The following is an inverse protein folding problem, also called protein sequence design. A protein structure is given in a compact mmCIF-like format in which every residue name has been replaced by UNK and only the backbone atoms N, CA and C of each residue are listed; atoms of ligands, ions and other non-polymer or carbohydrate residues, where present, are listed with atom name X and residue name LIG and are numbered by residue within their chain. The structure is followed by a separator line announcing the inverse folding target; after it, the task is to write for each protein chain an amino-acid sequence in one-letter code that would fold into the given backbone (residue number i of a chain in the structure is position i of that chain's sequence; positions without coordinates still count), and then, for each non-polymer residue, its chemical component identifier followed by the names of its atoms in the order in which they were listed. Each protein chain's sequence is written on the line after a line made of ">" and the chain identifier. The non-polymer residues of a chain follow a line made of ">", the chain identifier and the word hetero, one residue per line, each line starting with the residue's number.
data_IF_374418112107
#
_entry.id   IF_374418112107
#
_cell.length_a   1.000
_cell.length_b   1.000
_cell.length_c   1.000
_cell.angle_alpha   90.00
_cell.angle_beta   90.00
_cell.angle_gamma   90.00
#
_symmetry.space_group_name_H-M   'P 1'
#
loop_
_entity.id
_entity.type
_entity.pdbx_description
1 polymer ?
#
# COMPACT_ATOMS: atom_id res chain seq x y z
N UNK A 1 31.83 17.18 34.92
CA UNK A 1 31.87 15.84 35.72
C UNK A 1 31.23 15.02 35.43
N UNK A 2 32.15 13.72 36.08
CA UNK A 2 32.23 12.56 35.62
C UNK A 2 31.61 11.70 34.11
N UNK A 3 32.85 11.58 33.82
CA UNK A 3 33.15 10.66 32.38
C UNK A 3 32.20 9.38 32.63
N UNK A 4 31.65 9.21 31.02
CA UNK A 4 31.31 8.03 30.79
C UNK A 4 31.86 7.17 29.73
N UNK A 5 32.90 6.85 30.90
CA UNK A 5 33.86 5.32 30.22
C UNK A 5 33.19 4.41 29.37
N UNK A 6 33.69 4.50 28.27
CA UNK A 6 32.98 3.57 27.38
C UNK A 6 33.60 2.19 27.54
N UNK A 7 32.99 1.47 28.17
CA UNK A 7 32.91 -0.17 27.87
C UNK A 7 32.09 -0.38 26.80
N UNK A 8 33.14 -0.85 25.75
CA UNK A 8 32.94 -1.51 24.50
C UNK A 8 32.96 -2.78 25.16
N UNK A 9 31.49 -3.54 25.43
CA UNK A 9 31.69 -4.96 25.94
C UNK A 9 32.58 -5.63 24.74
N UNK A 10 33.84 -6.24 24.63
CA UNK A 10 34.01 -7.22 23.84
C UNK A 10 32.93 -8.12 23.26
N UNK A 11 32.87 -8.18 21.67
CA UNK A 11 31.60 -8.53 20.70
C UNK A 11 31.42 -9.84 21.65
N UNK A 12 30.10 -10.11 21.82
CA UNK A 12 29.93 -11.52 22.52
C UNK A 12 30.04 -12.95 21.87
N UNK A 13 30.42 -13.07 20.93
CA UNK A 13 31.21 -13.93 20.09
C UNK A 13 32.82 -13.77 20.46
N UNK A 14 33.17 -12.77 20.60
CA UNK A 14 34.77 -13.13 20.76
C UNK A 14 35.03 -13.20 22.37
N UNK A 15 34.17 -13.25 23.19
CA UNK A 15 34.16 -13.36 25.00
C UNK A 15 33.75 -14.86 24.72
N UNK A 16 32.78 -15.48 23.80
CA UNK A 16 32.28 -17.14 24.02
C UNK A 16 33.44 -17.32 23.35
N UNK A 17 34.51 -17.44 21.89
CA UNK A 17 35.63 -17.94 21.96
C UNK A 17 36.61 -17.74 22.82
N UNK A 18 36.97 -16.56 23.36
CA UNK A 18 37.98 -16.60 24.36
C UNK A 18 37.60 -17.03 25.60
N UNK A 19 36.48 -17.28 26.22
CA UNK A 19 35.62 -18.35 27.03
C UNK A 19 36.36 -20.31 26.88
N UNK A 20 35.80 -20.35 25.13
CA UNK A 20 36.09 -21.73 25.08
C UNK A 20 37.73 -22.10 25.18
N UNK A 21 38.58 -21.27 24.59
CA UNK A 21 40.18 -21.32 24.84
C UNK A 21 40.55 -21.73 26.40
N UNK A 22 40.29 -20.48 27.09
CA UNK A 22 40.27 -20.73 28.23
C UNK A 22 40.02 -21.92 29.18
N UNK A 23 38.48 -22.77 28.97
CA UNK A 23 37.98 -23.88 29.15
C UNK A 23 38.57 -24.69 28.44
N UNK A 24 39.53 -24.93 27.56
CA UNK A 24 40.52 -25.56 26.90
C UNK A 24 41.62 -26.19 27.59
N UNK A 25 42.45 -24.67 27.83
CA UNK A 25 43.15 -24.52 28.66
C UNK A 25 43.12 -25.49 30.27
N UNK A 26 42.26 -25.09 30.76
CA UNK A 26 41.91 -25.52 32.33
C UNK A 26 42.20 -27.38 32.23
N UNK A 27 41.24 -27.64 30.94
CA UNK A 27 40.94 -29.10 30.71
C UNK A 27 42.49 -29.90 30.35
N UNK A 28 43.50 -28.79 29.50
CA UNK A 28 44.41 -29.52 29.16
C UNK A 28 45.49 -29.90 30.31
N UNK A 29 45.97 -28.39 31.35
CA UNK A 29 46.83 -28.45 32.15
C UNK A 29 46.51 -29.92 33.37
N UNK A 30 44.82 -29.60 33.59
CA UNK A 30 44.48 -30.66 34.77
C UNK A 30 44.57 -32.45 34.21
N UNK A 31 44.52 -32.17 32.58
CA UNK A 31 45.07 -33.21 32.16
C UNK A 31 46.49 -33.58 32.07
N UNK A 32 47.23 -32.49 32.44
CA UNK A 32 48.64 -32.92 32.46
C UNK A 32 49.15 -33.27 33.72
N UNK A 33 48.53 -32.47 35.13
CA UNK A 33 48.62 -33.22 36.45
C UNK A 33 47.80 -34.45 36.32
N UNK A 34 47.24 -35.04 35.87
CA UNK A 34 46.94 -36.43 35.47
C UNK A 34 47.61 -37.37 35.20
N UNK A 35 48.25 -36.99 33.50
CA UNK A 35 48.90 -37.63 33.48
C UNK A 35 50.64 -37.47 34.14
N UNK A 36 50.84 -36.83 34.77
CA UNK A 36 52.08 -36.20 35.76
C UNK A 36 51.94 -37.31 37.05
N UNK A 37 50.86 -37.16 37.22
CA UNK A 37 50.42 -37.89 38.74
C UNK A 37 50.53 -39.61 38.79
N UNK A 38 50.21 -40.27 37.37
CA UNK A 38 49.93 -41.70 36.54
C UNK A 38 51.63 -41.67 36.64
N UNK A 39 52.61 -40.82 35.60
CA UNK A 39 53.99 -40.92 35.68
C UNK A 39 54.95 -41.30 36.89
N UNK A 40 54.41 -40.31 37.97
CA UNK A 40 55.47 -39.63 38.80
C UNK A 40 54.91 -40.26 40.37
N UNK A 41 53.89 -40.58 40.32
CA UNK A 41 53.33 -41.35 42.05
C UNK A 41 52.73 -42.27 41.72
N UNK A 42 52.51 -42.86 40.63
CA UNK A 42 51.74 -44.38 40.61
C UNK A 42 50.29 -44.88 40.69
N UNK A 43 49.53 -43.55 40.79
CA UNK A 43 47.78 -43.66 41.18
C UNK A 43 47.27 -43.59 40.53
N UNK A 44 46.30 -44.23 39.78
CA UNK A 44 45.04 -44.86 39.03
C UNK A 44 43.86 -43.25 38.96
N UNK A 45 43.93 -43.05 39.87
CA UNK A 45 42.88 -41.83 40.03
C UNK A 45 43.87 -40.28 40.61
N UNK A 46 43.49 -39.32 40.58
CA UNK A 46 43.91 -38.15 40.85
C UNK A 46 44.06 -37.88 42.18
N UNK A 47 42.03 -38.20 42.87
CA UNK A 47 41.87 -38.44 43.74
C UNK A 47 42.49 -38.89 44.99
N UNK A 48 43.08 -40.04 44.48
CA UNK A 48 43.42 -40.87 45.23
C UNK A 48 45.38 -40.32 45.82
N UNK A 49 46.04 -39.45 45.15
CA UNK A 49 47.08 -38.70 45.70
C UNK A 49 47.01 -37.32 46.02
N UNK A 50 47.57 -37.42 47.37
CA UNK A 50 47.36 -36.34 48.45
C UNK A 50 48.53 -34.73 47.52
N UNK A 51 49.23 -35.27 47.31
CA UNK A 51 49.84 -34.37 46.37
C UNK A 51 49.75 -33.75 45.02
N UNK A 52 48.70 -34.62 43.99
CA UNK A 52 47.90 -34.33 42.98
C UNK A 52 46.58 -33.73 42.82
N UNK A 53 45.99 -33.93 43.83
CA UNK A 53 44.68 -33.67 44.15
C UNK A 53 44.25 -32.37 44.10
N UNK A 54 45.11 -31.67 45.76
CA UNK A 54 44.76 -30.27 45.43
C UNK A 54 45.28 -29.11 44.34
N UNK A 55 46.78 -29.93 43.82
CA UNK A 55 46.74 -29.00 42.50
C UNK A 55 45.84 -28.80 41.57
N UNK A 56 45.52 -30.60 40.99
CA UNK A 56 44.16 -30.46 39.97
C UNK A 56 43.09 -29.47 40.52
N UNK A 57 42.68 -29.34 41.81
CA UNK A 57 41.68 -28.48 41.91
C UNK A 57 42.21 -27.14 42.31
N UNK A 58 43.41 -26.86 42.64
CA UNK A 58 43.69 -25.22 42.30
C UNK A 58 44.01 -24.96 40.52
N UNK A 59 44.19 -25.62 40.02
CA UNK A 59 44.11 -25.02 38.16
C UNK A 59 42.46 -24.74 37.89
N UNK A 60 41.22 -25.97 38.41
CA UNK A 60 40.46 -26.12 38.39
C UNK A 60 39.65 -24.41 39.14
N UNK A 61 40.11 -23.76 40.43
CA UNK A 61 39.75 -22.75 41.24
C UNK A 61 40.24 -21.49 40.15
N UNK A 62 41.28 -21.80 40.28
CA UNK A 62 41.93 -20.83 39.08
C UNK A 62 41.49 -20.10 37.61
N UNK A 63 40.62 -21.14 37.04
CA UNK A 63 39.64 -20.63 36.16
C UNK A 63 38.59 -19.89 36.52
N UNK A 64 37.93 -19.98 37.79
CA UNK A 64 36.63 -18.81 38.25
C UNK A 64 37.30 -18.28 39.12
N UNK A 65 38.42 -18.07 39.78
CA UNK A 65 38.63 -17.06 40.32
C UNK A 65 39.59 -16.00 40.14
N UNK A 66 40.47 -16.38 39.03
CA UNK A 66 41.99 -15.68 38.34
C UNK A 66 41.78 -15.51 36.90
N UNK A 67 40.15 -15.91 36.09
CA UNK A 67 39.62 -15.14 35.17
C UNK A 67 39.55 -13.81 35.27
N UNK A 68 39.88 -12.85 34.90
CA UNK A 68 39.89 -11.63 34.49
C UNK A 68 38.46 -10.97 33.29
N UNK A 69 37.41 -10.86 33.95
CA UNK A 69 36.20 -9.50 33.56
C UNK A 69 35.68 -9.79 32.15
N UNK A 70 35.67 -11.39 32.27
CA UNK A 70 35.25 -11.68 30.42
C UNK A 70 34.30 -13.30 30.50
N UNK A 71 34.14 -13.72 31.75
CA UNK A 71 33.35 -14.78 31.99
C UNK A 71 31.71 -14.48 32.60
N UNK A 72 31.07 -14.95 32.40
CA UNK A 72 29.70 -14.47 32.78
C UNK A 72 29.64 -14.74 34.26
N UNK A 73 30.36 -15.19 35.31
CA UNK A 73 30.24 -15.14 36.26
C UNK A 73 31.47 -14.03 36.74
N UNK A 74 32.22 -13.37 36.06
CA UNK A 74 33.26 -12.25 36.67
C UNK A 74 32.49 -10.89 37.15
N UNK A 75 31.11 -10.49 37.42
CA UNK A 75 30.71 -9.53 38.09
C UNK A 75 30.28 -10.12 39.78
N UNK A 76 30.07 -11.49 39.36
CA UNK A 76 29.44 -11.89 40.71
C UNK A 76 30.41 -12.25 41.95
N UNK A 77 31.30 -11.43 42.42
CA UNK A 77 31.95 -11.40 43.47
C UNK A 77 31.40 -12.55 44.92
N UNK A 78 30.31 -12.25 45.14
CA UNK A 78 29.45 -13.25 45.98
C UNK A 78 29.95 -14.93 45.54
N UNK A 79 29.33 -15.62 44.37
CA UNK A 79 29.22 -16.27 43.43
C UNK A 79 30.89 -17.08 44.29
N UNK A 80 31.89 -15.83 43.42
CA UNK A 80 33.25 -16.48 43.38
C UNK A 80 33.74 -16.47 44.88
N UNK A 81 33.40 -15.83 45.89
CA UNK A 81 33.87 -16.14 47.09
C UNK A 81 33.58 -17.32 48.04
N UNK A 82 32.54 -17.95 47.39
CA UNK A 82 31.67 -19.14 48.10
C UNK A 82 32.53 -20.19 47.17
N UNK A 83 32.54 -20.12 45.62
CA UNK A 83 33.30 -21.33 44.77
C UNK A 83 34.90 -21.08 45.77
N UNK A 84 35.36 -20.16 45.66
CA UNK A 84 36.73 -20.14 46.33
C UNK A 84 36.41 -20.90 48.18
N UNK A 85 35.39 -20.74 48.75
CA UNK A 85 35.59 -21.74 49.87
C UNK A 85 35.45 -22.97 49.56
N UNK A 86 34.40 -23.24 48.55
CA UNK A 86 33.97 -24.82 48.16
C UNK A 86 35.41 -25.50 47.62
N UNK A 87 36.12 -24.66 47.06
CA UNK A 87 37.45 -25.63 46.17
C UNK A 87 37.87 -25.60 47.77
N UNK A 88 37.95 -24.80 48.85
CA UNK A 88 39.30 -25.16 49.67
C UNK A 88 38.82 -26.12 50.35
N UNK A 89 37.27 -26.28 51.03
CA UNK A 89 36.69 -26.95 51.42
C UNK A 89 36.85 -28.66 50.73
N UNK A 90 37.01 -28.58 49.52
CA UNK A 90 36.83 -29.84 48.46
C UNK A 90 38.64 -30.55 48.38
N UNK A 91 39.47 -29.30 48.69
CA UNK A 91 40.95 -29.71 48.97
C UNK A 91 40.93 -30.83 50.56
N UNK A 92 40.17 -30.20 51.61
CA UNK A 92 39.84 -30.97 52.47
C UNK A 92 38.78 -32.56 52.53
N UNK A 93 38.57 -32.98 51.27
CA UNK A 93 37.88 -33.69 51.30
C UNK A 93 36.20 -33.41 52.27
N UNK A 94 35.49 -32.09 52.63
CA UNK A 94 35.00 -31.99 53.33
C UNK A 94 33.55 -31.81 52.46
N UNK A 95 33.54 -31.47 50.77
CA UNK A 95 32.76 -31.28 50.25
C UNK A 95 33.60 -31.85 48.90
N UNK A 96 32.57 -32.80 48.41
CA UNK A 96 32.40 -33.13 46.97
C UNK A 96 31.88 -32.43 45.54
N UNK A 97 33.13 -32.45 44.47
CA UNK A 97 33.10 -32.26 43.67
C UNK A 97 31.68 -31.83 43.19
N UNK A 98 31.35 -32.91 42.80
CA UNK A 98 29.59 -33.25 42.62
C UNK A 98 28.79 -32.10 42.89
N UNK A 99 28.80 -31.32 43.69
CA UNK A 99 28.32 -30.54 45.16
C UNK A 99 28.47 -29.07 44.61
N UNK A 100 30.45 -29.23 44.11
CA UNK A 100 30.49 -27.80 43.45
C UNK A 100 29.92 -27.26 42.20
N UNK A 101 29.73 -28.56 41.26
CA UNK A 101 29.21 -28.78 39.74
C UNK A 101 27.36 -28.25 40.10
N UNK A 102 27.14 -28.40 41.02
CA UNK A 102 25.55 -28.39 41.35
C UNK A 102 25.40 -26.89 41.71
N UNK A 103 26.29 -26.35 42.34
CA UNK A 103 25.99 -24.70 42.54
C UNK A 103 26.81 -23.90 41.49
N UNK A 104 27.77 -24.04 40.19
CA UNK A 104 27.87 -23.94 39.57
C UNK A 104 26.51 -23.88 38.31
N UNK A 105 26.09 -24.59 38.24
CA UNK A 105 24.92 -25.12 37.81
C UNK A 105 23.37 -24.47 38.08
N UNK A 106 23.04 -24.09 39.51
CA UNK A 106 22.37 -23.18 39.70
C UNK A 106 22.42 -21.85 39.71
N UNK A 107 23.86 -21.48 39.92
CA UNK A 107 24.27 -20.31 39.54
C UNK A 107 23.94 -19.67 38.22
N UNK A 108 24.46 -20.41 36.92
CA UNK A 108 24.22 -20.42 35.62
C UNK A 108 22.75 -20.48 35.60
N UNK A 109 22.11 -20.94 35.93
CA UNK A 109 20.41 -20.84 35.26
C UNK A 109 19.82 -19.61 36.18
N UNK A 110 20.39 -19.54 37.19
CA UNK A 110 19.92 -17.67 37.93
C UNK A 110 20.39 -16.69 37.33
N UNK A 111 21.85 -16.79 36.39
CA UNK A 111 22.33 -16.00 35.26
C UNK A 111 21.38 -15.60 34.30
N UNK A 112 21.17 -17.10 33.40
CA UNK A 112 20.61 -16.96 32.35
C UNK A 112 19.28 -16.28 32.63
N UNK A 113 18.21 -16.41 33.59
CA UNK A 113 17.36 -15.56 33.80
C UNK A 113 17.34 -14.47 33.75
N UNK A 114 18.15 -13.82 34.55
CA UNK A 114 18.66 -12.35 34.72
C UNK A 114 19.17 -12.19 33.43
N UNK A 115 19.49 -12.87 32.50
CA UNK A 115 20.03 -12.30 30.89
C UNK A 115 18.88 -11.80 30.36
N UNK A 116 17.50 -13.20 30.69
CA UNK A 116 17.00 -13.04 29.77
C UNK A 116 15.20 -11.57 30.37
N UNK A 117 15.67 -11.39 31.70
CA UNK A 117 14.70 -10.42 31.72
C UNK A 117 15.50 -9.01 31.58
N UNK A 118 16.64 -8.66 31.27
CA UNK A 118 17.33 -7.76 31.32
C UNK A 118 17.42 -7.26 29.24
N UNK A 119 17.23 -8.53 28.71
CA UNK A 119 17.03 -8.33 27.39
C UNK A 119 15.98 -9.07 26.70
N UNK A 120 14.71 -8.47 27.24
CA UNK A 120 13.57 -9.13 26.56
C UNK A 120 13.07 -9.12 24.90
N UNK A 121 13.97 -7.92 24.51
CA UNK A 121 14.10 -8.46 22.68
C UNK A 121 14.44 -9.25 22.20
N UNK A 122 15.50 -10.07 22.96
CA UNK A 122 15.21 -11.35 22.19
C UNK A 122 14.20 -12.58 22.30
N UNK A 123 13.27 -12.24 22.91
CA UNK A 123 12.17 -12.81 22.68
C UNK A 123 10.95 -12.14 21.91
N UNK A 124 11.21 -11.01 21.72
CA UNK A 124 10.18 -10.17 20.99
C UNK A 124 10.77 -10.29 19.26
N UNK A 125 12.17 -11.04 18.91
CA UNK A 125 12.55 -10.86 17.43
C UNK A 125 12.03 -12.29 16.69
N UNK A 126 11.49 -12.91 17.77
CA UNK A 126 10.96 -14.02 16.81
C UNK A 126 9.19 -13.77 16.25
N UNK A 127 9.18 -14.16 14.82
CA UNK A 127 7.73 -14.11 14.22
C UNK A 127 6.95 -14.87 14.98
N UNK A 128 7.16 -15.86 15.56
CA UNK A 128 6.51 -16.95 16.52
C UNK A 128 5.61 -16.08 17.82
N UNK A 129 3.91 -16.02 17.63
CA UNK A 129 3.37 -15.20 18.86
C UNK A 129 3.71 -16.06 20.28
N UNK A 130 4.86 -16.11 20.49
CA UNK A 130 5.14 -16.88 21.85
C UNK A 130 4.65 -15.70 22.97
N UNK A 131 3.78 -16.11 23.50
CA UNK A 131 3.22 -15.25 24.56
C UNK A 131 4.39 -14.84 25.44
N UNK A 132 4.31 -13.18 25.40
CA UNK A 132 5.56 -12.58 26.42
C UNK A 132 5.12 -12.75 27.91
N UNK A 133 3.71 -12.75 28.39
CA UNK A 133 3.32 -12.65 29.47
C UNK A 133 3.44 -14.26 30.22
N UNK A 134 3.23 -15.53 29.30
CA UNK A 134 3.43 -16.81 29.54
C UNK A 134 5.21 -16.71 29.80
N UNK A 135 5.96 -16.33 29.35
CA UNK A 135 7.62 -16.33 29.14
C UNK A 135 8.21 -15.24 30.60
N UNK A 136 7.53 -14.21 30.63
CA UNK A 136 7.73 -13.76 31.66
C UNK A 136 7.24 -14.35 33.08
N UNK A 137 6.08 -15.15 32.87
CA UNK A 137 6.04 -15.90 34.09
C UNK A 137 6.86 -17.18 34.53
N UNK A 138 7.33 -17.77 33.12
CA UNK A 138 8.28 -18.58 33.53
C UNK A 138 9.97 -17.80 34.29
N UNK A 139 10.06 -17.07 33.67
CA UNK A 139 11.43 -16.03 34.21
C UNK A 139 10.69 -16.16 35.71
N UNK A 140 9.98 -15.65 36.20
CA UNK A 140 9.25 -15.21 37.50
C UNK A 140 9.32 -17.01 38.76
N UNK A 141 9.39 -18.18 37.78
CA UNK A 141 8.99 -18.99 38.95
C UNK A 141 10.28 -19.32 38.67
N UNK A 142 11.04 -20.25 39.96
CA UNK A 142 12.20 -20.52 40.18
C UNK A 142 11.99 -22.09 40.37
N UNK A 143 10.72 -23.02 40.20
CA UNK A 143 10.87 -24.50 39.46
C UNK A 143 10.72 -24.42 38.36
N UNK A 144 10.22 -23.61 37.80
CA UNK A 144 10.48 -23.96 35.62
C UNK A 144 12.15 -24.59 35.64
N UNK A 145 12.02 -25.52 35.28
CA UNK A 145 13.45 -26.33 34.51
C UNK A 145 14.21 -24.98 33.48
N UNK A 146 15.47 -25.08 33.57
CA UNK A 146 16.47 -24.53 32.69
C UNK A 146 16.01 -24.95 30.91
N UNK A 147 15.87 -26.16 31.00
CA UNK A 147 15.23 -26.79 29.77
C UNK A 147 14.15 -26.36 28.91
N UNK A 148 13.09 -25.82 29.79
CA UNK A 148 11.59 -25.42 29.22
C UNK A 148 11.90 -24.14 28.85
N UNK A 149 12.79 -23.21 29.95
CA UNK A 149 12.84 -22.27 29.31
C UNK A 149 13.35 -22.05 28.14
N UNK A 150 14.51 -22.77 27.52
CA UNK A 150 15.82 -22.37 26.67
C UNK A 150 14.83 -22.89 25.18
N UNK A 151 13.50 -24.06 25.83
CA UNK A 151 13.02 -24.75 24.53
C UNK A 151 11.72 -23.35 24.28
N UNK A 152 11.38 -22.56 25.42
CA UNK A 152 10.35 -21.81 24.97
C UNK A 152 11.46 -20.46 24.16
N UNK A 153 12.72 -20.10 24.67
CA UNK A 153 12.86 -18.73 23.78
C UNK A 153 13.77 -19.70 21.99
N UNK A 154 13.81 -20.32 22.17
CA UNK A 154 13.86 -21.10 20.73
C UNK A 154 12.86 -21.13 19.80
N UNK A 155 11.40 -21.57 20.82
CA UNK A 155 10.54 -21.62 19.95
C UNK A 155 10.14 -20.02 19.09
N UNK A 156 10.72 -19.18 19.71
CA UNK A 156 10.48 -17.67 19.90
C UNK A 156 11.50 -17.45 18.78
N UNK A 157 12.67 -17.71 19.41
CA UNK A 157 13.75 -17.17 18.30
C UNK A 157 13.43 -17.96 16.68
N UNK A 158 13.57 -18.92 17.05
CA UNK A 158 13.75 -20.14 15.53
C UNK A 158 14.65 -21.17 16.13
N UNK A 159 14.41 -22.06 16.04
CA UNK A 159 15.95 -22.88 16.16
C UNK A 159 16.31 -23.36 14.71
N UNK A 160 17.84 -23.17 14.10
CA UNK A 160 18.00 -23.37 13.20
C UNK A 160 18.26 -25.03 13.33
N UNK A 161 17.97 -26.16 12.32
CA UNK A 161 18.25 -27.46 12.45
C UNK A 161 20.01 -27.93 12.64
N UNK A 162 21.12 -27.07 12.26
CA UNK A 162 22.16 -26.82 12.07
C UNK A 162 22.86 -26.28 13.33
N UNK A 163 22.47 -25.38 13.91
CA UNK A 163 22.45 -24.24 15.14
C UNK A 163 24.03 -24.76 16.10
N UNK A 164 24.15 -26.33 16.78
CA UNK A 164 25.00 -26.15 17.14
C UNK A 164 26.73 -25.67 16.28
N UNK A 165 26.30 -27.01 15.47
CA UNK A 165 27.53 -27.16 14.49
C UNK A 165 28.05 -25.82 14.13
N UNK A 166 26.63 -24.91 13.71
CA UNK A 166 27.38 -23.70 12.60
C UNK A 166 27.90 -23.09 13.73
N UNK A 167 27.44 -22.85 15.37
CA UNK A 167 28.05 -21.79 15.90
C UNK A 167 29.32 -22.18 16.14
N UNK A 168 29.94 -23.64 16.11
CA UNK A 168 31.60 -24.13 16.53
C UNK A 168 31.78 -24.00 14.93
N UNK A 169 31.31 -24.01 14.48
CA UNK A 169 32.50 -23.48 12.84
C UNK A 169 32.91 -22.33 13.09
N UNK A 170 31.52 -21.61 13.54
CA UNK A 170 31.86 -20.10 13.51
C UNK A 170 32.84 -19.59 14.67
N UNK A 171 32.85 -20.15 15.53
CA UNK A 171 33.57 -20.18 17.02
C UNK A 171 35.25 -20.15 16.27
N UNK A 172 34.93 -21.33 15.41
CA UNK A 172 36.43 -22.06 15.19
C UNK A 172 37.04 -21.03 14.66
N UNK A 173 36.48 -20.73 13.34
CA UNK A 173 36.77 -19.58 12.45
C UNK A 173 37.56 -18.05 13.41
N UNK A 174 36.54 -17.92 14.41
CA UNK A 174 37.13 -16.64 14.86
C UNK A 174 37.79 -16.59 15.64
N UNK A 175 38.38 -18.14 16.70
CA UNK A 175 39.18 -18.31 16.99
C UNK A 175 40.67 -18.38 16.02
N UNK A 176 40.56 -18.53 14.95
CA UNK A 176 41.57 -18.68 13.74
C UNK A 176 42.03 -17.12 13.55
N UNK A 177 41.09 -16.77 13.07
CA UNK A 177 41.42 -14.90 13.07
C UNK A 177 42.36 -14.01 14.31
N UNK A 178 42.50 -14.62 15.56
CA UNK A 178 43.44 -13.99 16.15
C UNK A 178 43.15 -12.57 16.61
N UNK A 179 42.09 -12.46 16.27
CA UNK A 179 41.78 -10.59 17.08
C UNK A 179 42.45 -9.82 16.37
N UNK A 180 41.73 -10.22 14.49
CA UNK A 180 42.22 -9.67 13.77
C UNK A 180 41.03 -8.46 13.28
N UNK A 181 40.72 -6.99 13.59
CA UNK A 181 39.48 -6.54 13.50
C UNK A 181 39.00 -6.74 12.46
N UNK A 182 39.69 -6.20 11.07
CA UNK A 182 39.20 -6.58 9.48
C UNK A 182 38.88 -8.03 9.51
N UNK A 183 39.19 -8.67 9.76
CA UNK A 183 39.00 -10.45 9.64
C UNK A 183 37.92 -10.57 10.55
N UNK A 184 37.66 -10.14 11.71
CA UNK A 184 36.73 -10.46 12.19
C UNK A 184 35.81 -9.56 11.56
N UNK A 185 35.59 -8.50 11.15
CA UNK A 185 34.59 -7.56 10.45
C UNK A 185 34.25 -8.25 9.29
N UNK A 186 35.28 -8.59 8.27
CA UNK A 186 34.75 -9.79 7.34
C UNK A 186 33.40 -11.17 7.69
N UNK A 187 34.38 -11.55 8.48
CA UNK A 187 33.05 -12.70 9.12
C UNK A 187 32.08 -12.23 9.90
N UNK A 188 31.43 -11.54 9.87
CA UNK A 188 30.54 -10.72 10.99
C UNK A 188 29.89 -10.77 9.51
N UNK A 189 29.91 -9.80 8.76
CA UNK A 189 29.35 -9.35 7.51
C UNK A 189 28.64 -10.85 6.78
N UNK A 190 29.61 -11.96 6.32
CA UNK A 190 29.33 -13.39 5.87
C UNK A 190 28.65 -14.40 6.57
N UNK A 191 28.62 -14.16 7.69
CA UNK A 191 27.87 -14.78 8.62
C UNK A 191 26.44 -14.09 9.25
N UNK A 192 26.09 -12.78 9.35
CA UNK A 192 24.79 -12.14 9.67
C UNK A 192 24.20 -11.35 8.92
N UNK A 193 24.92 -11.01 7.97
CA UNK A 193 24.21 -9.89 6.72
C UNK A 193 23.99 -10.47 5.31
N UNK A 194 24.84 -11.65 5.64
CA UNK A 194 24.51 -12.74 4.32
C UNK A 194 23.66 -13.77 4.40
N UNK A 195 23.00 -14.34 3.26
CA UNK A 195 22.62 -15.98 3.52
C UNK A 195 23.54 -16.91 3.10
N UNK A 196 23.58 -18.02 3.71
CA UNK A 196 24.96 -18.50 3.35
C UNK A 196 24.90 -19.88 2.21
N UNK A 197 23.57 -19.64 1.28
CA UNK A 197 23.41 -20.73 0.29
C UNK A 197 23.26 -19.79 -0.86
N UNK A 198 22.80 -18.81 -0.65
CA UNK A 198 22.78 -17.91 -2.20
C UNK A 198 23.95 -16.63 -2.12
N UNK A 199 24.91 -16.30 -0.79
CA UNK A 199 25.57 -15.22 -0.66
C UNK A 199 25.25 -13.84 -0.46
N UNK A 200 23.50 -13.37 -1.23
CA UNK A 200 23.04 -12.31 -1.07
C UNK A 200 22.96 -11.96 0.18
N UNK A 201 22.45 -10.72 0.43
CA UNK A 201 22.37 -9.45 1.83
C UNK A 201 20.77 -10.13 2.00
N UNK A 202 20.56 -10.02 3.17
CA UNK A 202 19.39 -10.53 3.80
C UNK A 202 18.51 -9.61 3.72
N UNK A 203 17.24 -9.45 3.31
CA UNK A 203 16.07 -8.36 3.41
C UNK A 203 16.10 -7.76 4.22
N UNK A 204 15.52 -6.24 4.35
CA UNK A 204 15.86 -5.17 5.20
C UNK A 204 17.31 -5.74 6.05
N UNK A 205 18.30 -6.21 5.97
CA UNK A 205 19.67 -6.01 6.16
C UNK A 205 20.22 -4.90 5.17
N UNK A 206 20.14 -4.50 4.32
CA UNK A 206 21.44 -4.05 3.67
C UNK A 206 21.67 -2.46 4.35
N UNK A 207 20.63 -1.70 5.22
CA UNK A 207 20.95 -0.03 5.84
C UNK A 207 21.72 -0.59 6.84
N UNK A 208 21.63 -1.68 7.44
CA UNK A 208 22.65 -2.25 8.30
C UNK A 208 23.87 -2.10 7.89
N UNK A 209 23.63 -3.22 7.36
CA UNK A 209 25.23 -3.63 6.78
C UNK A 209 25.77 -2.39 5.78
N UNK A 210 25.68 -1.49 5.13
CA UNK A 210 26.04 -0.59 5.30
C UNK A 210 26.43 0.72 5.96
N UNK A 211 26.01 0.75 7.24
CA UNK A 211 25.79 1.44 8.35
C UNK A 211 27.65 0.52 8.91
N UNK A 212 27.72 -0.81 9.10
CA UNK A 212 28.74 -1.31 9.38
C UNK A 212 30.00 -1.12 8.58
N UNK A 213 29.81 -1.23 7.37
CA UNK A 213 31.20 -1.24 6.68
C UNK A 213 31.61 0.03 6.18
N UNK A 214 30.43 1.04 6.21
CA UNK A 214 31.24 2.72 6.21
C UNK A 214 31.38 3.25 8.03
N UNK A 215 31.73 1.98 8.94
CA UNK A 215 31.99 2.37 10.00
C UNK A 215 32.90 1.44 10.67
N UNK A 216 34.15 2.11 10.71
CA UNK A 216 35.61 1.15 11.35
C UNK A 216 35.59 1.23 12.39
N UNK A 217 35.07 1.72 13.75
CA UNK A 217 34.45 1.82 15.02
C UNK A 217 33.64 1.51 15.57
N UNK A 218 32.37 1.17 14.87
CA UNK A 218 31.09 0.64 15.21
C UNK A 218 31.23 -0.65 15.79
N UNK A 219 31.02 -1.16 17.07
CA UNK A 219 31.07 -2.43 17.04
C UNK A 219 29.17 -3.08 16.95
N UNK A 220 29.43 -4.45 16.64
CA UNK A 220 28.20 -5.27 15.95
C UNK A 220 27.11 -5.24 17.05
N UNK A 221 27.43 -4.69 18.48
CA UNK A 221 26.21 -5.06 18.98
C UNK A 221 25.54 -3.16 19.02
N UNK A 222 26.76 -2.34 18.56
CA UNK A 222 25.28 -1.15 18.51
C UNK A 222 24.46 -1.37 17.04
N UNK A 223 25.19 -2.47 16.42
CA UNK A 223 23.83 -2.09 15.03
C UNK A 223 22.94 -2.99 15.45
N UNK A 224 23.08 -4.33 16.64
CA UNK A 224 21.87 -5.47 17.10
C UNK A 224 20.89 -3.89 17.84
N UNK A 225 21.61 -3.55 18.40
CA UNK A 225 20.78 -1.92 19.47
C UNK A 225 20.25 -1.16 18.74
N UNK A 226 20.09 -1.03 17.18
CA UNK A 226 20.11 -0.37 16.25
C UNK A 226 18.89 -0.72 15.33
N UNK A 227 19.05 -1.94 15.01
CA UNK A 227 17.79 -3.08 14.80
C UNK A 227 16.74 -3.07 15.51
N UNK A 228 17.37 -3.50 16.82
CA UNK A 228 16.29 -3.31 17.94
C UNK A 228 15.11 -2.00 18.66
N UNK A 229 16.05 -0.73 18.09
CA UNK A 229 15.20 0.51 18.30
C UNK A 229 14.23 0.78 16.95
N UNK A 230 14.57 0.36 15.89
CA UNK A 230 14.09 0.66 14.94
C UNK A 230 13.02 -0.30 14.77
N UNK A 231 13.25 -1.82 15.42
CA UNK A 231 11.90 -2.30 15.64
C UNK A 231 11.02 -1.73 16.57
N UNK A 232 11.33 -1.44 17.29
CA UNK A 232 10.18 -0.83 18.74
C UNK A 232 9.60 0.19 17.96
N UNK A 233 10.31 0.96 17.24
CA UNK A 233 10.11 2.13 16.49
C UNK A 233 9.24 1.99 15.69
N UNK A 234 9.15 0.61 15.00
CA UNK A 234 7.89 0.29 13.95
C UNK A 234 6.80 -0.22 14.86
N UNK A 235 6.91 -0.68 15.94
CA UNK A 235 5.88 -1.25 16.58
C UNK A 235 5.16 -0.11 17.33
N UNK A 236 5.72 0.70 17.62
CA UNK A 236 4.84 2.19 18.52
C UNK A 236 4.20 2.45 17.10
N UNK A 237 4.97 2.69 15.88
CA UNK A 237 3.67 3.11 14.92
C UNK A 237 2.98 2.25 14.25
N UNK A 238 2.76 1.25 14.45
CA UNK A 238 2.20 -0.10 13.98
C UNK A 238 0.44 0.41 14.54
N UNK A 239 0.12 0.78 15.55
CA UNK A 239 -1.57 1.06 16.25
C UNK A 239 -1.47 2.33 15.13
N UNK A 240 -0.83 3.44 14.57
CA UNK A 240 -1.30 4.45 13.86
C UNK A 240 -1.38 4.00 12.73
N UNK A 241 -0.63 3.26 12.28
CA UNK A 241 -0.66 2.36 10.70
C UNK A 241 -2.04 2.07 10.88
N UNK A 242 -2.16 1.19 11.36
CA UNK A 242 -3.52 0.45 11.52
C UNK A 242 -4.64 1.51 11.31
N UNK A 243 -4.84 1.82 12.19
CA UNK A 243 -6.06 3.21 11.99
C UNK A 243 -5.72 3.93 11.31
N UNK A 244 -4.85 4.71 10.23
CA UNK A 244 -5.50 5.12 9.36
C UNK A 244 -5.53 4.05 8.11
N UNK A 245 -5.00 2.81 7.72
CA UNK A 245 -5.82 2.12 6.95
C UNK A 245 -6.97 1.46 7.59
N UNK A 246 -7.65 1.67 8.83
CA UNK A 246 -9.27 1.12 9.03
C UNK A 246 -9.59 2.42 8.92
N UNK A 247 -9.37 3.74 9.13
CA UNK A 247 -9.64 4.98 8.49
C UNK A 247 -10.09 4.74 6.59
N UNK A 248 -8.68 4.60 5.77
CA UNK A 248 -8.80 4.72 4.68
C UNK A 248 -10.07 3.76 4.00
N UNK A 249 -10.26 2.10 4.96
CA UNK A 249 -11.18 1.59 4.14
C UNK A 249 -12.93 1.84 4.55
N UNK A 250 -12.65 2.67 5.95
CA UNK A 250 -13.78 3.59 6.32
C UNK A 250 -14.53 4.34 5.31
N UNK A 251 -13.55 5.26 4.66
CA UNK A 251 -13.80 6.31 3.59
C UNK A 251 -13.60 5.38 2.63
N UNK A 252 -13.23 4.19 1.69
CA UNK A 252 -13.30 3.70 0.43
C UNK A 252 -15.31 2.95 0.57
N UNK A 253 -15.26 2.90 1.55
CA UNK A 253 -16.69 2.15 2.17
C UNK A 253 -17.75 3.12 1.80
N UNK A 254 -17.67 4.31 2.44
CA UNK A 254 -18.17 5.25 2.42
C UNK A 254 -18.39 5.80 1.22
N UNK A 255 -17.30 6.13 0.57
CA UNK A 255 -17.14 6.68 -0.88
C UNK A 255 -18.00 5.23 -2.05
N UNK A 256 -18.04 4.13 -1.88
CA UNK A 256 -18.92 3.32 -2.42
C UNK A 256 -20.34 3.61 -2.39
N UNK A 257 -20.45 3.88 -1.28
CA UNK A 257 -21.99 3.17 -0.28
C UNK A 257 -22.79 5.07 -0.78
N UNK A 258 -21.96 6.25 -0.85
CA UNK A 258 -21.91 7.27 -1.42
C UNK A 258 -22.12 7.19 -3.51
N UNK A 259 -21.22 6.68 -3.81
CA UNK A 259 -21.66 6.26 -5.44
C UNK A 259 -22.65 5.32 -5.63
N UNK A 260 -23.14 4.26 -4.69
CA UNK A 260 -24.22 3.91 -4.72
C UNK A 260 -25.43 4.45 -5.12
N UNK A 261 -25.78 5.21 -3.83
CA UNK A 261 -26.97 6.11 -3.05
C UNK A 261 -27.06 6.89 -4.47
N UNK A 262 -25.63 7.83 -4.60
CA UNK A 262 -26.12 8.60 -6.22
C UNK A 262 -26.33 8.12 -6.70
N UNK A 263 -26.08 6.65 -7.48
CA UNK A 263 -26.81 6.02 -8.35
C UNK A 263 -28.15 5.80 -8.49
N UNK A 264 -28.47 4.77 -6.77
CA UNK A 264 -29.80 4.88 -6.82
C UNK A 264 -30.56 6.35 -6.89
N UNK A 265 -30.33 7.23 -6.47
CA UNK A 265 -30.93 8.58 -6.27
C UNK A 265 -31.53 8.95 -7.84
N UNK A 266 -30.16 9.09 -8.69
CA UNK A 266 -30.17 8.89 -9.97
C UNK A 266 -31.43 7.65 -10.29
N UNK A 267 -31.41 6.88 -10.26
CA UNK A 267 -32.44 5.84 -10.59
C UNK A 267 -33.74 6.23 -10.07
N UNK A 268 -33.70 6.17 -8.81
CA UNK A 268 -34.89 7.00 -8.53
C UNK A 268 -35.84 8.55 -8.87
N UNK A 269 -34.72 9.37 -9.05
CA UNK A 269 -35.24 10.52 -10.00
C UNK A 269 -35.84 10.28 -11.56
N UNK A 270 -34.76 9.21 -12.15
CA UNK A 270 -35.20 8.50 -13.29
C UNK A 270 -36.43 7.53 -13.42
N UNK A 271 -37.27 6.89 -11.87
CA UNK A 271 -38.31 6.56 -12.03
C UNK A 271 -39.25 7.34 -11.55
N UNK A 272 -39.13 8.43 -11.13
CA UNK A 272 -40.08 9.48 -10.50
C UNK A 272 -40.49 10.40 -11.67
N UNK A 273 -39.61 10.23 -12.92
CA UNK A 273 -39.46 10.50 -14.21
C UNK A 273 -39.58 9.52 -14.81
N UNK A 274 -40.73 8.84 -15.11
CA UNK A 274 -40.52 7.99 -16.12
C UNK A 274 -41.05 9.05 -17.55
N UNK A 275 -39.99 8.88 -18.57
CA UNK A 275 -40.20 10.36 -19.62
C UNK A 275 -41.33 10.14 -20.78
N UNK A 276 -42.72 10.52 -19.64
CA UNK A 276 -43.61 11.09 -20.53
C UNK A 276 -42.52 11.85 -22.22
N UNK A 277 -42.58 10.69 -22.77
CA UNK A 277 -43.06 11.09 -24.31
C UNK A 277 -43.91 12.09 -24.33
N UNK A 278 -44.29 13.04 -25.12
CA UNK A 278 -45.16 14.14 -24.98
C UNK A 278 -46.00 13.46 -25.86
N UNK A 279 -47.32 13.52 -24.98
CA UNK A 279 -48.58 12.59 -25.56
C UNK A 279 -49.05 13.27 -26.78
N UNK A 280 -48.65 14.37 -27.11
CA UNK A 280 -48.85 15.15 -28.56
C UNK A 280 -48.19 14.42 -29.60
N UNK A 281 -47.22 13.60 -29.58
CA UNK A 281 -46.50 12.44 -30.32
C UNK A 281 -46.98 11.26 -30.48
N UNK A 282 -48.26 10.82 -29.96
CA UNK A 282 -49.25 9.74 -30.39
C UNK A 282 -50.69 9.71 -30.87
N UNK A 283 -50.64 11.00 -30.64
CA UNK A 283 -52.13 11.58 -31.53
C UNK A 283 -51.72 12.23 -33.10
N UNK A 284 -51.04 11.66 -33.66
CA UNK A 284 -50.33 11.85 -35.25
C UNK A 284 -51.90 12.26 -36.05
N UNK A 285 -51.48 13.60 -36.75
CA UNK A 285 -52.35 13.75 -37.78
C UNK A 285 -52.51 12.29 -39.07
N UNK A 286 -53.42 12.70 -39.94
CA UNK A 286 -53.46 11.72 -41.41
C UNK A 286 -52.08 11.99 -42.01
N UNK A 287 -51.79 11.20 -43.07
CA UNK A 287 -50.41 11.51 -43.94
C UNK A 287 -50.89 12.42 -44.66
N UNK A 288 -49.86 13.78 -44.59
CA UNK A 288 -50.40 14.82 -45.88
C UNK A 288 -50.43 14.53 -47.13
N UNK A 289 -49.70 13.26 -47.84
CA UNK A 289 -49.86 13.09 -48.95
C UNK A 289 -51.47 12.09 -49.46
N UNK A 290 -51.50 11.35 -48.65
CA UNK A 290 -53.08 10.02 -49.02
C UNK A 290 -54.18 10.19 -48.20
N UNK A 291 -53.69 11.29 -46.62
CA UNK A 291 -54.80 11.61 -45.42
C UNK A 291 -55.44 10.06 -45.08
N UNK A 292 -54.28 9.44 -45.19
CA UNK A 292 -54.52 7.64 -44.47
C UNK A 292 -54.21 8.07 -42.98
N UNK A 293 -55.07 7.14 -41.61
CA UNK A 293 -54.04 7.55 -40.14
C UNK A 293 -52.86 6.66 -40.48
N UNK A 294 -51.90 7.19 -39.82
CA UNK A 294 -50.21 6.55 -39.58
C UNK A 294 -50.24 5.70 -38.04
N UNK A 295 -49.41 5.03 -38.60
CA UNK A 295 -49.26 3.97 -37.37
C UNK A 295 -48.04 4.89 -36.47
N UNK A 296 -48.10 4.90 -35.19
CA UNK A 296 -47.39 5.72 -34.37
C UNK A 296 -45.68 4.56 -34.41
N UNK A 297 -46.03 3.45 -34.49
CA UNK A 297 -44.74 2.87 -34.51
C UNK A 297 -43.78 3.08 -35.90
N UNK A 298 -44.22 3.63 -36.81
CA UNK A 298 -43.26 3.42 -38.08
C UNK A 298 -43.93 4.96 -39.26
N UNK A 299 -43.51 5.98 -38.96
CA UNK A 299 -44.09 7.26 -39.48
C UNK A 299 -42.52 8.49 -39.69
N UNK A 300 -43.04 8.69 -40.84
CA UNK A 300 -42.19 9.64 -41.20
C UNK A 300 -42.48 11.22 -40.77
N UNK A 301 -41.89 11.87 -40.20
CA UNK A 301 -42.00 13.12 -40.10
C UNK A 301 -41.31 14.68 -40.69
N UNK A 302 -42.02 15.93 -40.44
CA UNK A 302 -41.15 16.63 -40.92
C UNK A 302 -40.28 17.02 -40.20
N UNK A 303 -38.88 17.32 -39.76
CA UNK A 303 -38.27 17.54 -38.48
C UNK A 303 -38.32 18.55 -37.59
N UNK A 304 -38.78 19.94 -38.81
CA UNK A 304 -39.11 21.09 -38.08
C UNK A 304 -40.75 21.49 -37.40
N UNK A 305 -41.63 20.75 -37.70
CA UNK A 305 -43.07 20.84 -37.42
C UNK A 305 -42.45 19.91 -36.62
N UNK A 306 -42.08 18.82 -35.74
CA UNK A 306 -41.25 17.84 -34.61
C UNK A 306 -40.84 18.93 -34.03
N UNK A 307 -39.62 19.39 -34.16
CA UNK A 307 -39.16 20.08 -32.89
C UNK A 307 -40.31 21.84 -32.64
N UNK A 308 -40.88 22.00 -33.52
CA UNK A 308 -42.17 23.20 -32.78
C UNK A 308 -42.60 22.80 -32.42
N UNK A 309 -43.47 21.28 -32.51
CA UNK A 309 -44.87 20.96 -31.38
C UNK A 309 -44.27 20.23 -30.46
N UNK A 310 -42.70 19.84 -30.13
CA UNK A 310 -41.95 20.03 -28.93
C UNK A 310 -41.77 20.90 -27.99
N UNK A 311 -41.40 21.78 -28.73
CA UNK A 311 -41.49 23.87 -27.95
C UNK A 311 -43.03 24.10 -27.62
N UNK A 312 -43.65 23.18 -27.85
CA UNK A 312 -45.27 23.88 -27.91
C UNK A 312 -45.77 25.40 -28.46
N UNK A 313 -45.04 24.96 -29.96
CA UNK A 313 -45.48 25.89 -31.08
C UNK A 313 -47.11 25.08 -31.15
N UNK A 314 -47.65 26.87 -32.08
CA UNK A 314 -48.99 26.40 -32.40
C UNK A 314 -48.79 25.52 -33.46
N UNK A 315 -47.83 25.07 -34.43
CA UNK A 315 -48.18 24.50 -35.49
C UNK A 315 -48.22 23.18 -35.18
N UNK A 316 -48.87 22.40 -36.63
CA UNK A 316 -49.09 21.15 -36.64
C UNK A 316 -48.39 20.13 -36.90
N UNK A 317 -47.97 18.84 -36.19
CA UNK A 317 -47.02 18.04 -37.19
C UNK A 317 -47.32 17.44 -38.30
N UNK A 318 -46.55 17.46 -39.27
CA UNK A 318 -46.95 17.14 -40.45
C UNK A 318 -46.34 15.48 -40.95
N UNK A 319 -46.62 14.47 -41.04
CA UNK A 319 -46.57 13.19 -41.20
C UNK A 319 -47.28 12.49 -42.55
N UNK A 320 -46.21 11.40 -42.45
CA UNK A 320 -46.61 10.51 -43.70
C UNK A 320 -46.57 9.36 -43.55
N UNK A 321 -46.90 8.28 -43.98
CA UNK A 321 -47.14 6.91 -43.87
C UNK A 321 -46.01 6.39 -44.12
N UNK A 322 -45.40 6.81 -45.30
CA UNK A 322 -44.37 5.59 -46.15
C UNK A 322 -43.25 6.76 -46.86
N UNK A 323 -41.71 6.01 -47.39
CA UNK A 323 -40.93 6.76 -47.80
C UNK A 323 -41.43 7.44 -49.03
N UNK A 324 -42.31 6.99 -49.96
CA UNK A 324 -42.85 6.96 -51.12
C UNK A 324 -43.57 8.66 -51.04
N UNK A 325 -44.37 8.66 -50.03
CA UNK A 325 -45.27 9.73 -49.57
C UNK A 325 -44.43 10.58 -49.00
N UNK A 326 -43.42 10.73 -48.49
CA UNK A 326 -42.46 11.37 -47.99
C UNK A 326 -41.80 11.98 -49.20
N UNK A 327 -41.17 11.39 -50.16
CA UNK A 327 -40.73 12.01 -51.33
C UNK A 327 -41.71 12.82 -52.15
N UNK A 328 -42.93 12.08 -51.77
CA UNK A 328 -43.50 12.96 -53.04
C UNK A 328 -44.19 14.43 -52.92
N UNK A 329 -43.85 14.76 -51.28
CA UNK A 329 -45.20 15.68 -51.01
C UNK A 329 -44.14 16.75 -49.92
N UNK A 330 -42.94 16.38 -49.37
CA UNK A 330 -42.38 16.68 -48.26
C UNK A 330 -41.80 18.34 -48.83
N UNK A 331 -41.15 17.94 -50.22
CA UNK A 331 -40.54 19.56 -50.90
C UNK A 331 -41.93 20.48 -50.99
N UNK A 332 -42.89 20.36 -51.96
CA UNK A 332 -44.36 20.98 -51.21
C UNK A 332 -44.72 21.29 -50.33
N UNK A 333 -44.44 20.40 -49.12
CA UNK A 333 -44.73 20.62 -47.54
C UNK A 333 -43.69 21.76 -47.21
N UNK A 334 -42.48 22.10 -47.09
CA UNK A 334 -41.58 22.93 -47.14
C UNK A 334 -41.71 24.14 -48.18
N UNK A 335 -41.57 24.02 -49.31
CA UNK A 335 -41.91 25.52 -50.15
C UNK A 335 -43.16 26.03 -49.33
N UNK A 336 -43.89 25.55 -48.58
CA UNK A 336 -45.38 25.92 -48.71
C UNK A 336 -45.49 26.45 -46.99
N UNK A 337 -44.62 25.52 -45.71
CA UNK A 337 -45.02 25.66 -44.47
C UNK A 337 -43.74 25.95 -44.20
N UNK A 338 -42.35 26.37 -44.71
CA UNK A 338 -41.47 26.47 -43.78
C UNK A 338 -40.18 27.66 -45.42
N UNK A 339 -40.90 28.19 -46.03
CA UNK A 339 -40.53 29.29 -46.81
C UNK A 339 -39.74 30.05 -46.20
N UNK A 340 -38.60 30.93 -47.04
CA UNK A 340 -37.92 31.77 -46.26
C UNK A 340 -38.64 33.05 -46.43
N UNK A 341 -38.37 33.66 -44.76
CA UNK A 341 -39.11 34.84 -44.41
C UNK A 341 -38.99 35.86 -44.92
N UNK A 342 -37.63 35.96 -46.08
CA UNK A 342 -37.44 37.01 -46.60
C UNK A 342 -37.74 37.36 -48.04
N UNK A 343 -38.57 36.40 -48.50
CA UNK A 343 -39.36 35.92 -49.75
C UNK A 343 -39.08 37.07 -50.66
N UNK A 344 -39.43 37.72 -52.13
CA UNK A 344 -38.90 38.40 -52.76
C UNK A 344 -37.65 38.99 -52.80
N UNK A 345 -37.44 39.54 -51.10
CA UNK A 345 -36.20 40.18 -50.56
C UNK A 345 -34.88 38.98 -50.33
N UNK A 346 -35.13 37.91 -50.27
CA UNK A 346 -34.44 36.82 -50.26
C UNK A 346 -32.77 37.09 -51.38
N UNK A 347 -31.80 37.04 -50.56
CA UNK A 347 -30.48 37.69 -51.45
C UNK A 347 -30.30 36.42 -52.15
N UNK A 348 -31.23 35.23 -52.28
CA UNK A 348 -31.07 34.26 -53.82
C UNK A 348 -31.67 34.86 -54.96
N UNK A 349 -32.71 35.94 -54.71
CA UNK A 349 -33.27 36.54 -55.55
C UNK A 349 -32.76 37.74 -56.43
N UNK A 350 -31.71 38.44 -55.53
CA UNK A 350 -31.04 39.55 -55.88
C UNK A 350 -29.80 39.62 -56.73
N UNK A 351 -29.03 38.66 -55.70
CA UNK A 351 -27.97 38.48 -56.94
C UNK A 351 -27.93 37.28 -58.00
N UNK A 352 -27.61 38.06 -59.02
CA UNK A 352 -26.71 36.71 -60.52
C UNK A 352 -26.44 36.39 -60.44
N UNK A 353 -25.38 36.59 -59.48
CA UNK A 353 -23.93 35.62 -59.98
C UNK A 353 -23.52 34.41 -58.20
N UNK A 354 -24.96 33.89 -58.31
CA UNK A 354 -24.01 32.52 -57.37
C UNK A 354 -24.18 31.51 -57.66
N UNK A 355 -22.72 30.73 -57.84
CA UNK A 355 -22.18 29.33 -57.93
C UNK A 355 -23.15 28.51 -57.72
N UNK A 356 -23.38 27.95 -58.70
CA UNK A 356 -24.22 26.75 -59.15
C UNK A 356 -23.63 25.68 -57.56
N UNK A 357 -24.38 25.96 -55.92
CA UNK A 357 -24.74 24.83 -55.45
C UNK A 357 -23.08 24.19 -54.89
N UNK A 358 -22.62 24.71 -54.07
CA UNK A 358 -21.69 24.40 -52.83
C UNK A 358 -22.12 23.77 -51.71
N UNK A 359 -23.11 23.18 -51.59
CA UNK A 359 -23.58 22.54 -50.22
C UNK A 359 -23.39 23.59 -49.70
N UNK A 360 -23.51 24.64 -48.69
CA UNK A 360 -23.52 25.99 -48.14
C UNK A 360 -25.17 26.45 -47.78
N UNK A 361 -25.94 25.37 -47.82
CA UNK A 361 -27.29 25.66 -47.97
C UNK A 361 -27.29 25.70 -46.03
N UNK A 362 -26.81 26.03 -45.32
CA UNK A 362 -27.66 25.71 -44.16
C UNK A 362 -28.49 27.04 -43.62
N UNK A 363 -29.57 26.78 -43.59
CA UNK A 363 -31.02 27.46 -42.99
C UNK A 363 -30.26 27.80 -41.82
N UNK A 364 -31.04 28.70 -41.18
CA UNK A 364 -31.09 29.62 -39.91
C UNK A 364 -32.41 29.60 -39.17
N UNK A 365 -32.38 29.91 -37.98
CA UNK A 365 -33.84 30.01 -37.32
C UNK A 365 -33.49 31.34 -36.42
N UNK A 366 -34.44 32.23 -36.18
CA UNK A 366 -33.81 33.47 -35.59
C UNK A 366 -34.53 32.84 -33.90
N UNK A 367 -33.84 33.23 -32.85
CA UNK A 367 -33.68 32.48 -31.67
C UNK A 367 -34.76 33.43 -30.62
N UNK A 368 -34.60 34.77 -31.20
CA UNK A 368 -36.21 35.91 -30.34
C UNK A 368 -37.43 34.73 -30.93
N UNK A 369 -37.66 34.21 -31.79
CA UNK A 369 -39.10 33.94 -32.44
C UNK A 369 -39.02 32.16 -31.93
N UNK A 370 -37.88 31.78 -31.94
CA UNK A 370 -37.82 30.11 -30.72
C UNK A 370 -38.26 30.57 -29.53
N UNK A 371 -37.89 31.01 -28.75
CA UNK A 371 -38.36 31.83 -27.35
C UNK A 371 -39.47 31.72 -27.74
N UNK A 372 -40.66 32.79 -28.13
CA UNK A 372 -41.84 32.62 -28.57
C UNK A 372 -42.05 31.82 -29.23
N UNK A 373 -42.30 30.55 -29.22
CA UNK A 373 -42.13 29.55 -29.97
C UNK A 373 -43.05 29.54 -31.45
N UNK A 374 -42.32 30.59 -31.65
CA UNK A 374 -42.51 30.43 -33.29
C UNK A 374 -41.09 29.50 -34.51
N UNK A 375 -41.16 29.63 -35.80
CA UNK A 375 -40.01 29.45 -36.21
C UNK A 375 -40.62 30.48 -37.22
N UNK A 376 -39.36 31.32 -37.48
CA UNK A 376 -39.09 32.39 -38.45
C UNK A 376 -37.52 31.69 -39.45
N UNK A 377 -37.29 31.30 -40.39
CA UNK A 377 -36.28 30.47 -41.29
C UNK A 377 -36.07 31.40 -42.31
N UNK A 378 -34.68 31.49 -42.35
CA UNK A 378 -33.70 31.96 -43.35
C UNK A 378 -32.96 31.32 -44.17
N UNK A 379 -33.06 31.01 -45.33
CA UNK A 379 -32.45 29.79 -46.18
C UNK A 379 -31.19 30.01 -46.33
N UNK A 380 -30.38 31.01 -45.93
CA UNK A 380 -29.02 31.03 -45.01
C UNK A 380 -28.39 32.23 -44.69
N UNK A 381 -27.04 32.01 -43.24
CA UNK A 381 -27.39 33.26 -42.64
C UNK A 381 -26.75 34.21 -43.69
N UNK A 382 -26.47 34.49 -44.38
CA UNK A 382 -26.26 35.81 -45.31
C UNK A 382 -27.42 37.00 -45.51
N UNK A 383 -28.83 35.42 -46.06
CA UNK A 383 -30.14 35.93 -45.98
C UNK A 383 -30.49 36.52 -44.91
N UNK A 384 -30.17 35.75 -43.82
CA UNK A 384 -30.63 36.88 -42.36
C UNK A 384 -30.20 37.63 -41.74
N UNK A 385 -28.77 37.98 -42.26
CA UNK A 385 -27.98 39.11 -41.77
C UNK A 385 -28.92 40.15 -42.31
N UNK A 386 -29.00 40.09 -43.55
CA UNK A 386 -29.81 41.41 -44.68
C UNK A 386 -30.95 41.56 -43.89
N UNK A 387 -31.80 40.28 -43.45
CA UNK A 387 -33.44 40.10 -43.37
C UNK A 387 -33.29 40.59 -41.94
N UNK A 388 -33.08 39.80 -41.06
CA UNK A 388 -33.39 40.13 -39.50
C UNK A 388 -33.16 41.27 -38.78
N UNK A 389 -33.01 42.31 -39.38
CA UNK A 389 -33.02 44.06 -38.72
C UNK A 389 -34.56 44.36 -39.22
N UNK A 390 -35.02 44.20 -40.16
CA UNK A 390 -36.21 44.45 -40.66
C UNK A 390 -37.32 43.47 -39.95
N UNK A 391 -37.45 42.04 -39.91
CA UNK A 391 -38.06 41.40 -39.38
C UNK A 391 -38.13 41.62 -37.57
N UNK A 392 -36.79 41.93 -37.05
CA UNK A 392 -36.96 42.52 -35.60
C UNK A 392 -38.03 43.64 -35.36
N UNK A 393 -37.48 44.97 -36.35
CA UNK A 393 -38.42 45.84 -36.17
C UNK A 393 -40.07 45.85 -36.37
N UNK A 394 -40.13 44.83 -37.51
CA UNK A 394 -41.39 44.43 -37.53
C UNK A 394 -42.31 43.34 -36.56
N UNK A 395 -41.40 42.35 -36.00
CA UNK A 395 -42.40 41.35 -35.29
C UNK A 395 -41.97 41.12 -33.71
N UNK A 396 -40.57 41.91 -33.26
CA UNK A 396 -39.93 42.22 -32.14
C UNK A 396 -39.88 43.60 -31.26
N UNK A 397 -40.29 44.29 -31.95
CA UNK A 397 -40.26 45.88 -31.81
C UNK A 397 -38.89 46.14 -31.58
N UNK A 398 -37.87 45.73 -32.14
CA UNK A 398 -36.27 46.04 -31.39
C UNK A 398 -35.83 47.06 -31.74
N UNK A 399 -34.71 47.94 -31.35
CA UNK A 399 -33.77 49.15 -32.17
C UNK A 399 -33.32 48.83 -32.85
N UNK A 400 -32.96 49.21 -34.20
CA UNK A 400 -31.45 48.86 -35.22
C UNK A 400 -30.35 48.54 -34.64
N UNK A 401 -29.99 46.67 -35.09
CA UNK A 401 -29.04 46.32 -34.58
C UNK A 401 -27.72 46.52 -35.91
N UNK A 402 -26.24 46.17 -35.06
CA UNK A 402 -25.41 46.24 -36.36
C UNK A 402 -25.09 44.85 -36.83
N UNK A 403 -24.71 44.74 -37.82
CA UNK A 403 -24.86 43.37 -38.66
C UNK A 403 -24.03 42.18 -38.27
N UNK A 404 -23.04 42.78 -37.35
CA UNK A 404 -22.40 41.70 -36.26
C UNK A 404 -23.08 41.20 -35.64
N UNK A 405 -23.86 41.92 -34.79
CA UNK A 405 -24.67 41.08 -33.61
C UNK A 405 -25.99 40.12 -34.00
N UNK A 406 -26.67 40.56 -35.60
CA UNK A 406 -27.46 39.74 -36.31
C UNK A 406 -26.93 38.64 -36.11
N UNK A 407 -26.38 38.49 -36.44
CA UNK A 407 -25.49 36.88 -36.79
C UNK A 407 -25.45 35.56 -35.18
N UNK A 408 -25.44 36.94 -34.57
CA UNK A 408 -25.40 36.18 -32.79
C UNK A 408 -27.00 35.76 -32.23
N UNK A 409 -27.90 36.22 -33.10
CA UNK A 409 -28.96 36.18 -32.88
C UNK A 409 -30.09 35.29 -33.91
N UNK A 410 -28.86 34.03 -34.33
CA UNK A 410 -30.07 33.57 -35.36
C UNK A 410 -28.78 31.86 -35.12
N UNK A 411 -29.57 31.04 -35.10
CA UNK A 411 -29.25 29.63 -34.79
C UNK A 411 -28.84 28.62 -36.15
N UNK A 412 -28.77 27.83 -36.09
CA UNK A 412 -28.07 26.99 -37.36
C UNK A 412 -29.54 25.77 -37.04
N UNK A 413 -30.15 25.90 -38.39
CA UNK A 413 -31.59 24.87 -37.76
C UNK A 413 -31.50 23.36 -37.56
N UNK A 414 -30.36 22.92 -38.20
CA UNK A 414 -29.71 21.20 -37.65
C UNK A 414 -29.23 21.32 -36.62
N UNK A 415 -28.62 22.45 -35.61
CA UNK A 415 -28.49 22.18 -34.44
C UNK A 415 -29.69 22.43 -32.99
N UNK A 416 -30.86 23.10 -33.79
CA UNK A 416 -32.04 22.89 -33.04
C UNK A 416 -32.56 21.60 -33.22
N UNK A 417 -32.87 21.11 -34.37
CA UNK A 417 -33.18 19.83 -34.66
C UNK A 417 -32.50 18.87 -33.81
N UNK A 418 -30.98 18.37 -33.90
CA UNK A 418 -30.58 17.67 -33.10
C UNK A 418 -30.60 17.39 -31.80
N UNK A 419 -30.34 19.00 -31.08
CA UNK A 419 -30.64 19.05 -29.86
C UNK A 419 -31.88 18.41 -29.30
N UNK A 420 -32.97 19.02 -30.23
CA UNK A 420 -34.14 19.23 -29.54
C UNK A 420 -34.98 17.53 -29.69
N UNK A 421 -34.55 16.78 -30.65
CA UNK A 421 -34.64 15.57 -31.01
C UNK A 421 -34.06 14.30 -30.10
N UNK A 422 -33.32 14.49 -29.53
CA UNK A 422 -31.88 13.78 -28.88
C UNK A 422 -32.33 14.01 -27.73
N UNK A 423 -32.21 15.18 -26.92
CA UNK A 423 -32.57 15.86 -25.73
C UNK A 423 -34.05 15.58 -25.24
N UNK A 424 -35.04 15.74 -26.07
CA UNK A 424 -36.66 16.21 -25.85
C UNK A 424 -37.06 14.55 -25.47
N UNK A 425 -36.68 13.43 -26.28
CA UNK A 425 -37.12 12.68 -26.66
C UNK A 425 -36.34 10.91 -25.97
N UNK A 426 -36.25 11.53 -24.61
CA UNK A 426 -35.08 9.44 -24.42
C UNK A 426 -35.87 8.41 -24.56
N UNK A 427 -35.95 7.83 -25.28
CA UNK A 427 -36.61 6.34 -25.67
C UNK A 427 -36.37 6.14 -27.45
N UNK A 428 -36.85 7.32 -28.01
CA UNK A 428 -36.80 7.14 -29.54
C UNK A 428 -35.69 7.42 -30.60
N UNK A 429 -36.14 6.13 -31.60
CA UNK A 429 -34.74 6.54 -32.55
C UNK A 429 -35.68 7.03 -33.38
N UNK A 430 -34.41 8.04 -33.86
CA UNK A 430 -34.65 9.12 -35.31
C UNK A 430 -33.64 8.57 -35.62
N UNK A 431 -33.95 8.05 -36.86
CA UNK A 431 -33.02 7.74 -38.41
C UNK A 431 -33.42 9.06 -39.30
N UNK A 432 -32.78 9.87 -40.06
CA UNK A 432 -32.90 10.66 -41.08
C UNK A 432 -33.56 9.53 -42.22
N UNK A 433 -34.58 9.75 -43.18
CA UNK A 433 -34.77 9.51 -44.08
C UNK A 433 -33.91 9.79 -45.71
N UNK A 434 -33.02 8.56 -45.88
CA UNK A 434 -32.06 8.55 -47.02
C UNK A 434 -33.11 8.79 -48.56
#
# INVERSE_FOLDING_TARGET
>A
MAGSAKYALPEHWTELSAARVHRQQCADQVNAVKRSCAANCGKKHVSDCPQCFPKALDRMRARYCDAEDREWFSQRRAFLNELDMLFADAKEHKVDLKFIEEQIESEKEAWYRWVLRMYPEFLTAGESGVDQEELRGMLDDPDRSRQELIESVWKGVGKPATWSSDVDTFADKMAGAKSSASELKKLYIAYLFKDRSTGAVLELAQKYLDAYESSDAMPLEEVINRIVQDHRASRNTQPQRDGHEARLDELRRARTAFEQNRLQAKSRSQTAQAPAVAEELYDLPGCAACQKQVDPKDVFSCSLCQVMMQIGGVEKLTVYCSTECFHQKQDEHVEKEHDCEARDECVQNLDEDVEMDDGTRQPVVCDECLDEKRATLYCSPRCATWNLLHHRVAKHGGNPVVPVEAKELVSPLWKLVDKMLEEGNPGLKFSLAE
#
